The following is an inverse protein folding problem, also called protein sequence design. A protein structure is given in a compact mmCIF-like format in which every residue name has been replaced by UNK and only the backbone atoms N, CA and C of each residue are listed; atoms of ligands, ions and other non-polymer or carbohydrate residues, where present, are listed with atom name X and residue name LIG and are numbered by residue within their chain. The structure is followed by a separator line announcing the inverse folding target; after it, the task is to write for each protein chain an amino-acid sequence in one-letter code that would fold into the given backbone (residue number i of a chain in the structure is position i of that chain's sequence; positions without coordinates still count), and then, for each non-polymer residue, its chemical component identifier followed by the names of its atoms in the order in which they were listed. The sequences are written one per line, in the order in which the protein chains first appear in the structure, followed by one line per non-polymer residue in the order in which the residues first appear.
data_IF_518255959860
#
_entry.id   IF_518255959860
#
_cell.length_a   1.000
_cell.length_b   1.000
_cell.length_c   1.000
_cell.angle_alpha   90.00
_cell.angle_beta   90.00
_cell.angle_gamma   90.00
#
_symmetry.space_group_name_H-M   'P 1'
#
loop_
_entity.id
_entity.type
_entity.pdbx_description
1 polymer ?
#
# COMPACT_ATOMS: atom_id res chain seq x y z
N UNK A 1 -41.50 30.99 10.14
CA UNK A 1 -41.04 29.97 10.51
C UNK A 1 -39.71 29.57 9.69
N UNK A 2 -38.73 29.40 9.88
CA UNK A 2 -37.59 28.96 8.79
C UNK A 2 -37.30 27.61 8.90
N UNK A 3 -37.75 26.79 8.09
CA UNK A 3 -37.25 25.37 8.06
C UNK A 3 -35.91 25.28 8.26
N UNK A 4 -35.53 25.08 9.46
CA UNK A 4 -34.21 24.28 9.33
C UNK A 4 -34.01 22.65 9.39
N UNK A 5 -33.30 22.96 8.35
CA UNK A 5 -33.08 21.30 7.89
C UNK A 5 -32.64 20.90 8.70
N UNK A 6 -33.08 19.46 9.35
CA UNK A 6 -32.13 18.56 10.31
C UNK A 6 -30.85 18.34 9.47
N UNK A 7 -30.37 18.13 8.69
CA UNK A 7 -28.67 17.77 7.51
C UNK A 7 -28.76 18.89 6.80
N UNK A 8 -27.92 19.84 7.59
CA UNK A 8 -27.76 21.28 6.57
C UNK A 8 -26.05 21.36 6.05
N UNK A 9 -25.10 20.08 6.17
CA UNK A 9 -24.24 19.60 5.29
C UNK A 9 -24.09 19.22 4.54
N UNK A 10 -23.63 19.87 2.83
CA UNK A 10 -23.93 19.61 2.34
C UNK A 10 -22.21 18.50 1.41
N UNK A 11 -22.40 17.59 0.63
CA UNK A 11 -21.09 17.33 0.05
C UNK A 11 -21.78 17.05 -1.35
N UNK A 12 -20.77 16.87 -1.94
CA UNK A 12 -21.08 17.03 -3.75
C UNK A 12 -20.32 16.11 -4.09
N UNK A 13 -20.52 15.20 -4.50
CA UNK A 13 -19.64 13.77 -5.62
C UNK A 13 -20.05 14.26 -7.12
N UNK A 14 -19.02 14.50 -7.89
CA UNK A 14 -18.97 14.41 -9.24
C UNK A 14 -18.83 12.91 -9.89
N UNK A 15 -19.67 12.60 -10.65
CA UNK A 15 -19.32 11.57 -11.81
C UNK A 15 -19.58 11.58 -12.69
N UNK A 16 -18.59 10.25 -14.14
CA UNK A 16 -19.00 10.47 -14.84
C UNK A 16 -19.99 9.98 -15.27
N UNK A 17 -21.05 9.70 -17.07
CA UNK A 17 -22.33 9.30 -17.05
C UNK A 17 -22.04 7.92 -17.10
N UNK A 18 -21.00 7.29 -17.46
CA UNK A 18 -20.94 6.02 -16.35
C UNK A 18 -20.65 5.69 -15.30
N UNK A 19 -20.41 6.58 -14.66
CA UNK A 19 -20.79 6.21 -13.17
C UNK A 19 -21.58 6.14 -12.07
N UNK A 20 -22.52 7.48 -13.16
CA UNK A 20 -23.57 7.77 -12.34
C UNK A 20 -24.89 6.68 -13.04
N UNK A 21 -24.38 5.72 -14.34
CA UNK A 21 -25.87 5.08 -14.36
C UNK A 21 -25.30 3.75 -13.57
N UNK A 22 -24.21 2.92 -13.35
CA UNK A 22 -23.70 1.92 -12.14
C UNK A 22 -24.09 2.60 -11.10
N UNK A 23 -24.46 3.54 -10.52
CA UNK A 23 -24.81 3.71 -9.01
C UNK A 23 -26.60 3.97 -9.28
N UNK A 24 -26.97 4.04 -10.15
CA UNK A 24 -28.50 4.13 -10.37
C UNK A 24 -28.81 2.87 -10.33
N UNK A 25 -28.54 1.83 -10.93
CA UNK A 25 -28.26 0.59 -11.39
C UNK A 25 -28.26 -0.18 -9.65
N UNK A 26 -27.40 -0.01 -9.07
CA UNK A 26 -26.91 -0.55 -7.60
C UNK A 26 -27.66 0.55 -6.93
N UNK A 27 -28.30 1.48 -6.50
CA UNK A 27 -29.20 2.00 -6.22
C UNK A 27 -30.55 1.25 -5.99
N UNK A 28 -31.33 0.61 -7.64
CA UNK A 28 -31.91 0.24 -7.90
C UNK A 28 -32.23 -1.02 -7.44
N UNK A 29 -31.27 -1.96 -6.96
CA UNK A 29 -30.67 -3.01 -6.46
C UNK A 29 -31.05 -3.00 -5.22
N UNK A 30 -30.71 -2.01 -4.55
CA UNK A 30 -30.78 -2.23 -3.06
C UNK A 30 -31.88 -1.30 -2.29
N UNK A 31 -32.62 -1.16 -3.25
CA UNK A 31 -34.03 -0.64 -3.24
C UNK A 31 -34.40 0.84 -2.58
N UNK A 32 -33.64 1.29 -3.25
CA UNK A 32 -32.80 2.78 -2.90
C UNK A 32 -33.57 3.83 -4.04
N UNK A 33 -34.85 4.84 -3.86
CA UNK A 33 -34.75 5.81 -5.09
C UNK A 33 -34.65 7.29 -4.45
N UNK A 34 -33.27 7.09 -3.43
CA UNK A 34 -32.93 8.64 -3.26
C UNK A 34 -31.44 8.75 -2.76
N UNK A 35 -30.78 9.03 -3.85
CA UNK A 35 -29.08 9.02 -3.41
C UNK A 35 -28.59 9.45 -2.07
N UNK A 36 -29.07 10.54 -1.93
CA UNK A 36 -28.52 11.43 -0.40
C UNK A 36 -28.99 10.12 0.92
N UNK A 37 -30.04 9.36 0.63
CA UNK A 37 -30.75 8.36 1.90
C UNK A 37 -29.70 7.15 1.44
N UNK A 38 -29.09 6.54 0.00
CA UNK A 38 -28.30 5.72 0.15
C UNK A 38 -26.92 5.81 0.06
N UNK A 39 -26.20 7.00 0.05
CA UNK A 39 -24.79 7.52 0.19
C UNK A 39 -24.78 7.72 1.64
N UNK A 40 -25.97 8.25 2.22
CA UNK A 40 -25.55 8.21 3.90
C UNK A 40 -25.64 6.40 4.59
N UNK A 41 -26.66 5.78 3.92
CA UNK A 41 -26.39 4.21 4.70
C UNK A 41 -25.33 3.38 3.63
N UNK A 42 -24.48 3.70 3.01
CA UNK A 42 -23.38 3.39 2.43
C UNK A 42 -22.07 3.94 2.93
N UNK A 43 -21.91 5.11 2.73
CA UNK A 43 -20.85 5.77 3.60
C UNK A 43 -20.93 5.94 5.53
N UNK A 44 -21.69 5.68 5.53
CA UNK A 44 -22.19 5.33 7.15
C UNK A 44 -22.53 4.02 7.90
N UNK A 45 -22.17 2.98 7.17
CA UNK A 45 -22.44 1.44 7.43
C UNK A 45 -21.34 1.22 9.03
N UNK A 46 -21.98 0.99 9.71
CA UNK A 46 -20.94 0.74 10.91
C UNK A 46 -20.18 -0.51 10.45
N UNK A 47 -20.42 -1.74 9.25
CA UNK A 47 -19.52 -2.51 9.33
C UNK A 47 -18.74 -2.13 7.75
N UNK A 48 -18.55 -0.84 7.69
CA UNK A 48 -17.75 -0.46 6.08
C UNK A 48 -16.64 -0.88 6.58
N UNK A 49 -16.21 -2.17 6.08
CA UNK A 49 -14.94 -2.48 5.66
C UNK A 49 -13.93 -1.58 5.58
N UNK A 50 -12.86 -1.25 5.24
CA UNK A 50 -12.05 -0.88 4.39
C UNK A 50 -10.77 -1.70 5.05
N UNK A 51 -10.29 -2.22 3.73
CA UNK A 51 -9.21 -3.15 4.05
C UNK A 51 -7.76 -2.36 4.07
N UNK A 52 -7.49 -2.13 5.34
CA UNK A 52 -5.50 -2.43 4.99
C UNK A 52 -4.75 -3.14 4.83
N UNK A 53 -4.63 -3.27 3.45
CA UNK A 53 -3.11 -3.97 2.93
C UNK A 53 -2.39 -3.53 3.28
N UNK A 54 -1.39 -4.12 4.35
CA UNK A 54 -0.29 -3.50 4.38
C UNK A 54 0.69 -4.69 4.77
N UNK A 55 1.85 -4.86 4.71
CA UNK A 55 2.78 -6.14 4.95
C UNK A 55 4.24 -5.50 5.25
N UNK A 56 4.33 -5.03 6.95
CA UNK A 56 4.98 -4.76 8.21
C UNK A 56 6.47 -5.98 7.98
N UNK A 57 5.56 -7.13 7.91
CA UNK A 57 6.81 -8.59 7.92
C UNK A 57 7.91 -8.15 6.92
N UNK A 58 7.79 -7.62 5.79
CA UNK A 58 8.54 -6.86 4.92
C UNK A 58 9.51 -5.98 5.48
N UNK A 59 9.36 -5.20 6.19
CA UNK A 59 10.25 -4.01 6.36
C UNK A 59 11.42 -4.15 7.03
N UNK A 60 11.82 -5.10 7.56
CA UNK A 60 13.17 -5.41 7.64
C UNK A 60 13.75 -5.67 5.85
N UNK A 61 13.17 -6.70 5.56
CA UNK A 61 13.70 -7.19 3.93
C UNK A 61 13.75 -5.72 3.77
N UNK A 62 13.02 -4.75 3.39
CA UNK A 62 12.86 -3.78 2.55
C UNK A 62 14.40 -2.86 3.29
N UNK A 63 14.60 -2.83 4.75
CA UNK A 63 15.66 -1.94 4.67
C UNK A 63 16.65 -2.46 4.76
N UNK A 64 17.30 -4.00 4.75
CA UNK A 64 18.20 -4.47 4.28
C UNK A 64 18.58 -4.35 2.84
N UNK A 65 17.77 -4.48 1.86
CA UNK A 65 17.76 -3.85 0.38
C UNK A 65 18.15 -2.51 0.28
N UNK A 66 17.63 -1.85 0.88
CA UNK A 66 17.94 -0.46 0.78
C UNK A 66 19.64 -0.20 1.20
N UNK A 67 20.00 -0.80 2.35
CA UNK A 67 21.54 -0.60 2.73
C UNK A 67 22.24 -1.26 1.49
N UNK A 68 22.11 -2.31 1.16
CA UNK A 68 22.65 -2.93 0.09
C UNK A 68 23.05 -1.87 -0.95
N UNK A 69 21.59 -1.45 -1.76
CA UNK A 69 21.42 0.13 -2.48
C UNK A 69 22.72 1.22 -2.54
N UNK A 70 22.31 1.29 -0.99
CA UNK A 70 23.51 2.43 -0.44
C UNK A 70 24.65 2.42 -0.42
N UNK A 71 25.12 1.27 -0.18
CA UNK A 71 27.06 0.63 -0.57
C UNK A 71 27.39 0.46 -2.11
N UNK A 72 26.54 -0.19 -2.55
CA UNK A 72 26.31 0.12 -4.37
C UNK A 72 26.27 1.92 -4.64
N UNK A 73 25.53 2.66 -4.21
CA UNK A 73 25.44 4.04 -4.80
C UNK A 73 27.34 4.46 -4.12
N UNK A 74 27.37 3.81 -2.71
CA UNK A 74 28.69 4.77 -2.45
C UNK A 74 29.80 4.02 -2.97
N UNK A 75 29.91 2.70 -3.92
CA UNK A 75 30.81 2.42 -4.35
C UNK A 75 31.13 2.83 -5.99
N UNK A 76 29.90 3.06 -6.88
CA UNK A 76 29.87 3.65 -7.83
C UNK A 76 30.41 5.28 -7.93
N UNK A 77 29.85 6.42 -6.81
CA UNK A 77 30.43 7.41 -6.48
C UNK A 77 31.61 7.37 -6.20
N UNK A 78 32.45 6.47 -5.28
CA UNK A 78 34.47 6.47 -5.17
C UNK A 78 34.85 5.93 -6.25
N UNK A 79 33.97 5.15 -7.02
CA UNK A 79 34.99 4.47 -8.68
C UNK A 79 35.08 5.63 -9.55
N UNK A 80 33.95 6.73 -9.54
CA UNK A 80 33.71 7.74 -10.11
C UNK A 80 34.74 8.71 -10.36
N UNK A 81 34.91 9.34 -8.75
CA UNK A 81 35.77 9.73 -8.38
C UNK A 81 37.27 10.01 -8.30
N UNK A 82 37.65 8.32 -7.79
CA UNK A 82 38.50 7.87 -7.97
C UNK A 82 39.43 7.19 -8.83
N UNK A 83 38.37 6.55 -9.85
CA UNK A 83 38.86 5.96 -10.92
C UNK A 83 39.53 4.43 -10.49
N UNK A 84 38.81 4.06 -9.20
CA UNK A 84 38.97 2.28 -9.04
C UNK A 84 37.96 2.44 -7.61
N UNK A 85 38.15 0.95 -7.74
CA UNK A 85 37.12 0.70 -6.95
C UNK A 85 37.80 -0.28 -5.59
N UNK A 86 37.54 -0.05 -4.00
CA UNK A 86 38.37 -0.77 -3.31
C UNK A 86 37.83 -1.95 -3.06
N UNK A 87 38.90 -3.07 -2.81
CA UNK A 87 38.50 -4.42 -2.26
C UNK A 87 37.73 -4.41 -0.73
N UNK A 88 37.84 -3.47 0.00
CA UNK A 88 37.44 -3.39 1.49
C UNK A 88 35.88 -2.86 0.75
N UNK A 89 35.22 -2.00 -0.26
CA UNK A 89 34.02 -1.98 -0.52
C UNK A 89 33.28 -3.37 -1.02
N UNK A 90 34.33 -3.85 -1.80
CA UNK A 90 33.60 -5.44 -2.45
C UNK A 90 33.13 -5.98 -1.80
N UNK A 91 34.18 -6.18 -0.47
CA UNK A 91 33.72 -7.26 0.66
C UNK A 91 32.51 -6.70 1.34
N UNK A 92 32.54 -5.39 2.01
CA UNK A 92 31.53 -4.91 2.97
C UNK A 92 30.05 -4.99 1.38
N UNK A 93 30.16 -4.70 0.59
CA UNK A 93 28.66 -5.05 -0.75
C UNK A 93 28.93 -6.59 -0.47
N UNK A 94 29.74 -7.86 -0.14
CA UNK A 94 29.53 -9.38 -0.61
C UNK A 94 28.69 -9.52 0.89
N UNK A 95 29.00 -9.09 2.32
CA UNK A 95 28.54 -9.19 3.08
C UNK A 95 26.94 -9.04 3.37
N UNK A 96 26.95 -7.12 2.94
CA UNK A 96 25.68 -7.14 2.57
C UNK A 96 24.26 -7.78 1.88
N UNK A 97 25.04 -8.28 0.90
CA UNK A 97 24.34 -9.57 0.32
C UNK A 97 24.24 -10.68 0.53
N UNK A 98 25.05 -11.16 1.29
CA UNK A 98 24.88 -12.81 1.89
C UNK A 98 23.75 -12.42 2.95
N UNK A 99 23.38 -11.61 3.93
CA UNK A 99 22.78 -11.17 4.69
C UNK A 99 21.17 -11.13 4.30
N UNK A 100 21.34 -10.35 3.14
CA UNK A 100 20.49 -10.47 2.70
C UNK A 100 19.73 -11.25 1.76
N UNK A 101 20.49 -12.35 1.11
CA UNK A 101 20.09 -13.59 1.01
C UNK A 101 19.73 -14.37 1.80
N UNK A 102 20.25 -14.98 3.66
CA UNK A 102 20.01 -15.46 4.65
C UNK A 102 18.28 -14.74 4.44
N UNK A 103 18.60 -13.72 4.95
CA UNK A 103 17.15 -13.12 5.59
C UNK A 103 15.70 -13.87 4.50
N UNK A 104 15.85 -13.14 2.80
CA UNK A 104 14.85 -13.51 2.14
C UNK A 104 14.44 -15.05 2.14
N UNK A 105 15.45 -15.68 2.14
CA UNK A 105 15.40 -17.62 2.42
C UNK A 105 14.82 -18.07 3.49
N UNK A 106 14.54 -16.93 4.86
CA UNK A 106 13.94 -17.47 6.19
C UNK A 106 12.61 -17.10 5.83
N UNK A 107 12.43 -15.82 5.77
CA UNK A 107 10.90 -14.84 4.71
C UNK A 107 10.34 -15.92 4.07
N UNK A 108 10.73 -16.36 2.63
CA UNK A 108 10.38 -17.28 1.99
C UNK A 108 9.48 -18.44 2.43
N UNK A 109 10.40 -18.91 3.76
CA UNK A 109 10.31 -20.58 4.51
C UNK A 109 9.54 -20.09 5.73
N UNK A 110 9.22 -18.93 6.10
CA UNK A 110 8.06 -18.51 6.98
C UNK A 110 6.40 -18.09 6.27
N UNK A 111 6.95 -17.69 4.98
CA UNK A 111 5.55 -17.45 4.08
C UNK A 111 4.87 -18.78 3.74
N UNK A 112 5.45 -19.49 3.50
CA UNK A 112 5.38 -21.00 2.64
C UNK A 112 4.61 -21.38 4.04
N UNK A 113 4.96 -21.63 5.18
CA UNK A 113 4.55 -22.11 6.26
C UNK A 113 2.81 -21.54 6.53
N UNK A 114 3.33 -20.21 6.46
CA UNK A 114 1.83 -19.44 6.46
C UNK A 114 0.71 -19.73 5.55
N UNK A 115 1.35 -19.91 4.26
CA UNK A 115 0.35 -20.66 3.76
C UNK A 115 -0.39 -21.56 3.43
N UNK A 116 0.55 -22.46 3.89
CA UNK A 116 -0.02 -24.15 4.42
C UNK A 116 -0.58 -23.95 5.32
N UNK A 117 -0.61 -23.17 6.66
CA UNK A 117 -1.63 -23.37 7.81
C UNK A 117 -3.19 -22.52 7.39
N UNK A 118 -3.25 -21.95 6.32
CA UNK A 118 -4.51 -20.90 5.68
C UNK A 118 -5.28 -22.40 5.04
#
# INVERSE_FOLDING_TARGET
MDKRRIRNVIKQVFLSEEENQKLLEKMKQDGFSNFSRFARKQLLKPDFETWLVSFPEYQLLTDRLLSVGRAINSIAKSATQFGKISQHDLMELGQLMEELVELVEKQVKEDKQRIAKR
#
